data_IF_992678543464
#
_entry.id   IF_992678543464
#
_cell.length_a   1.000
_cell.length_b   1.000
_cell.length_c   1.000
_cell.angle_alpha   90.00
_cell.angle_beta   90.00
_cell.angle_gamma   90.00
#
_symmetry.space_group_name_H-M   'P 1'
#
loop_
_entity.id
_entity.type
_entity.pdbx_description
1 polymer ?
#
# COMPACT_ATOMS: atom_id res chain seq x y z
N UNK A 1 -10.19 -0.48 12.47
CA UNK A 1 -10.20 -1.10 13.37
C UNK A 1 -10.04 -1.21 14.75
N UNK A 2 -10.53 -0.95 15.88
CA UNK A 2 -9.78 -1.10 16.83
C UNK A 2 -8.93 -2.05 17.60
N UNK A 3 -9.19 -3.34 17.20
CA UNK A 3 -8.51 -4.52 17.58
C UNK A 3 -7.00 -3.78 17.18
N UNK A 4 -6.80 -3.31 15.81
CA UNK A 4 -5.35 -3.27 15.34
C UNK A 4 -4.57 -2.10 15.95
N UNK A 5 -4.99 -1.31 17.13
CA UNK A 5 -4.73 -0.24 17.60
C UNK A 5 -3.93 -1.21 19.14
N UNK A 6 -4.53 -2.10 19.24
CA UNK A 6 -4.08 -2.57 20.74
C UNK A 6 -3.01 -3.49 20.79
N UNK A 7 -2.56 -4.36 19.26
CA UNK A 7 -1.41 -4.64 19.42
C UNK A 7 -0.17 -3.92 19.55
N UNK A 8 0.60 -4.44 20.24
CA UNK A 8 1.99 -3.40 20.73
C UNK A 8 2.69 -4.09 19.29
N UNK A 9 2.55 -5.15 18.50
CA UNK A 9 3.44 -5.59 17.79
C UNK A 9 3.21 -4.91 16.36
N UNK A 10 1.88 -4.52 15.90
CA UNK A 10 1.19 -3.94 14.86
C UNK A 10 2.23 -2.86 14.52
N UNK A 11 2.68 -2.38 13.51
CA UNK A 11 3.28 -0.98 13.34
C UNK A 11 3.33 -0.96 11.64
N UNK A 12 2.87 0.41 11.26
CA UNK A 12 2.72 0.81 10.11
C UNK A 12 4.03 1.02 9.84
N UNK A 13 4.72 0.43 8.87
CA UNK A 13 5.79 1.11 7.42
C UNK A 13 5.22 1.94 7.20
N UNK A 14 4.69 1.94 6.11
CA UNK A 14 4.55 3.03 4.95
C UNK A 14 3.20 2.83 4.73
N UNK A 15 2.57 4.51 4.20
CA UNK A 15 1.07 4.53 3.79
C UNK A 15 1.05 4.76 2.62
N UNK A 16 0.41 4.55 1.48
CA UNK A 16 0.10 5.65 0.25
C UNK A 16 -1.20 5.86 0.26
N UNK A 17 -0.73 7.59 0.63
CA UNK A 17 -2.00 8.58 1.14
C UNK A 17 -2.69 9.12 -0.06
N UNK A 18 -2.03 8.93 -1.31
CA UNK A 18 -2.39 9.13 -2.31
C UNK A 18 -3.40 8.34 -3.09
N UNK A 19 -2.99 6.92 -3.04
CA UNK A 19 -4.05 6.05 -3.96
C UNK A 19 -5.37 6.51 -3.87
N UNK A 20 -6.26 6.92 -2.49
CA UNK A 20 -7.99 7.51 -2.50
C UNK A 20 -8.09 8.57 -3.39
N UNK A 21 -7.07 9.37 -3.60
CA UNK A 21 -7.08 10.83 -4.19
C UNK A 21 -7.21 10.09 -6.31
N UNK A 22 -6.10 9.48 -6.23
CA UNK A 22 -5.76 9.42 -7.56
C UNK A 22 -6.68 8.06 -7.91
N UNK A 23 -7.21 6.70 -7.36
CA UNK A 23 -8.16 5.69 -7.71
C UNK A 23 -8.83 5.48 -6.84
N UNK A 24 -10.37 4.65 -7.58
CA UNK A 24 -11.32 4.90 -7.10
C UNK A 24 -11.10 3.15 -6.74
N UNK A 25 -10.98 2.96 -5.53
CA UNK A 25 -10.59 1.92 -4.65
C UNK A 25 -11.78 0.75 -4.59
N UNK A 26 -12.12 -0.08 -5.21
CA UNK A 26 -13.53 -0.92 -4.90
C UNK A 26 -13.30 -2.14 -3.92
N UNK A 27 -11.88 -2.76 -3.46
CA UNK A 27 -11.75 -3.49 -2.71
C UNK A 27 -10.34 -3.96 -2.60
N UNK A 28 -10.09 -4.53 -1.45
CA UNK A 28 -8.51 -4.72 -0.95
C UNK A 28 -8.56 -6.05 -0.49
N UNK A 29 -7.21 -6.14 -0.17
CA UNK A 29 -6.35 -7.73 -0.23
C UNK A 29 -5.78 -7.55 0.69
N UNK A 30 -4.92 -7.71 2.06
CA UNK A 30 -4.10 -8.33 3.03
C UNK A 30 -3.06 -9.51 2.08
N UNK A 31 -1.65 -8.84 1.87
CA UNK A 31 -1.21 -9.83 0.85
C UNK A 31 0.52 -9.83 2.16
N UNK A 32 1.19 -11.24 2.08
CA UNK A 32 2.55 -11.39 2.36
C UNK A 32 3.73 -10.67 1.37
N UNK A 33 4.72 -10.47 2.00
CA UNK A 33 5.55 -9.91 1.17
C UNK A 33 6.96 -11.05 1.23
N UNK A 34 7.60 -11.25 0.04
CA UNK A 34 9.11 -11.47 0.59
C UNK A 34 10.05 -10.80 0.46
N UNK A 35 11.02 -10.98 1.62
CA UNK A 35 11.72 -9.88 1.97
C UNK A 35 13.11 -10.60 2.11
N UNK A 36 14.54 -9.77 1.14
CA UNK A 36 15.67 -9.75 1.94
C UNK A 36 15.90 -9.40 3.57
N UNK A 37 17.04 -9.95 4.75
CA UNK A 37 16.77 -9.85 6.12
C UNK A 37 17.28 -8.03 6.02
N UNK A 38 18.02 -7.98 5.09
CA UNK A 38 18.50 -6.31 4.74
C UNK A 38 17.44 -5.65 4.94
N UNK A 39 16.36 -6.10 4.00
CA UNK A 39 15.35 -5.06 3.67
C UNK A 39 14.25 -4.89 5.01
N UNK A 40 14.45 -6.00 5.85
CA UNK A 40 13.60 -6.60 6.64
C UNK A 40 13.94 -5.86 8.08
N UNK A 41 15.12 -5.18 8.53
CA UNK A 41 16.33 -4.29 9.03
C UNK A 41 15.81 -2.96 9.01
N UNK A 42 15.96 -2.38 7.82
CA UNK A 42 15.81 -1.57 6.96
C UNK A 42 14.11 -0.97 7.29
N UNK A 43 13.39 -1.80 6.97
CA UNK A 43 11.81 -1.68 7.10
C UNK A 43 11.27 -1.37 8.81
N UNK A 44 12.14 -1.78 9.87
CA UNK A 44 12.11 -1.31 11.07
C UNK A 44 12.89 -0.14 11.38
N UNK A 45 13.49 0.40 10.79
CA UNK A 45 13.76 1.49 11.46
C UNK A 45 13.15 2.56 9.94
N UNK A 46 12.13 2.23 9.53
CA UNK A 46 11.33 2.97 8.99
C UNK A 46 11.22 3.24 7.43
N UNK A 47 12.55 3.11 6.64
CA UNK A 47 13.17 3.78 5.39
C UNK A 47 11.76 2.99 4.42
N UNK A 48 10.96 3.77 4.12
CA UNK A 48 10.11 2.43 3.16
C UNK A 48 9.56 3.86 2.26
N UNK A 49 9.14 3.66 0.96
CA UNK A 49 8.00 3.88 0.06
C UNK A 49 7.47 3.53 -0.76
N UNK A 50 5.85 3.55 -0.45
CA UNK A 50 5.26 2.62 -1.50
C UNK A 50 4.20 3.49 -2.55
N UNK A 51 4.33 4.46 -2.66
CA UNK A 51 3.63 5.66 -3.23
C UNK A 51 3.89 5.91 -4.64
N UNK A 52 5.02 5.77 -5.64
CA UNK A 52 5.06 4.99 -6.55
C UNK A 52 5.20 3.38 -7.31
N UNK A 53 4.89 2.93 -6.56
CA UNK A 53 4.63 1.20 -6.27
C UNK A 53 3.04 0.77 -7.24
N UNK A 54 3.64 -0.15 -7.41
CA UNK A 54 1.98 -1.29 -8.22
C UNK A 54 2.05 -2.99 -7.99
N UNK A 55 1.53 -3.42 -7.98
CA UNK A 55 1.34 -4.62 -7.96
C UNK A 55 0.83 -5.38 -9.47
N UNK A 56 1.21 -6.33 -9.74
CA UNK A 56 0.99 -7.04 -11.33
C UNK A 56 1.01 -8.64 -11.21
N UNK A 57 0.21 -8.98 -11.69
CA UNK A 57 0.54 -10.49 -11.65
C UNK A 57 1.54 -10.58 -13.46
N UNK A 58 2.48 -11.96 -12.87
CA UNK A 58 3.40 -11.71 -14.27
C UNK A 58 3.92 -13.40 -13.91
N UNK A 59 4.00 -14.13 -15.00
CA UNK A 59 3.89 -15.68 -14.99
C UNK A 59 3.71 -16.60 -13.83
N UNK A 60 2.58 -15.98 -13.66
CA UNK A 60 1.76 -16.54 -12.98
C UNK A 60 1.63 -16.49 -11.06
N UNK A 61 2.45 -14.79 -11.02
CA UNK A 61 2.39 -14.82 -9.78
C UNK A 61 2.47 -13.48 -9.21
N UNK A 62 2.33 -13.10 -8.30
CA UNK A 62 1.78 -11.35 -7.82
C UNK A 62 3.64 -10.66 -7.56
N UNK A 63 3.41 -9.49 -7.83
CA UNK A 63 4.85 -8.56 -7.18
C UNK A 63 4.51 -7.49 -7.34
N UNK A 64 5.39 -6.99 -6.37
CA UNK A 64 5.44 -5.72 -5.96
C UNK A 64 6.24 -4.70 -6.80
N UNK A 65 6.40 -4.35 -7.95
CA UNK A 65 7.20 -3.39 -8.62
C UNK A 65 7.20 -1.92 -8.26
N UNK A 66 8.54 -1.33 -8.18
CA UNK A 66 8.50 -0.14 -7.57
C UNK A 66 8.43 0.28 -6.42
N UNK A 67 8.47 -0.83 -5.57
CA UNK A 67 8.69 -0.60 -4.03
C UNK A 67 9.88 0.25 -3.88
N UNK A 68 10.07 0.94 -2.85
CA UNK A 68 11.56 1.76 -2.52
C UNK A 68 11.36 1.21 -0.71
N UNK A 69 12.60 0.69 -0.90
CA UNK A 69 13.37 0.11 0.74
C UNK A 69 14.62 0.40 0.96
N UNK A 70 14.78 1.37 1.87
CA UNK A 70 16.08 2.34 2.00
C UNK A 70 17.36 1.33 2.14
N UNK A 71 18.59 1.65 1.23
CA UNK A 71 19.83 0.45 1.82
C UNK A 71 19.79 0.52 3.38
N UNK A 72 20.45 -0.80 4.10
CA UNK A 72 20.66 -0.62 5.29
C UNK A 72 22.12 -0.65 5.27
N UNK A 73 22.38 0.54 5.98
CA UNK A 73 23.94 0.52 6.05
C UNK A 73 24.69 -0.52 6.25
N UNK A 74 24.22 -0.95 7.67
CA UNK A 74 25.30 -2.66 8.04
C UNK A 74 25.52 -3.53 7.61
N UNK A 75 25.02 -3.34 6.26
CA UNK A 75 24.85 -4.77 5.07
C UNK A 75 25.84 -4.39 4.47
N UNK A 76 27.33 -4.71 4.27
CA UNK A 76 28.15 -4.02 3.73
C UNK A 76 28.36 -4.77 2.35
N UNK A 77 28.18 -6.12 2.52
CA UNK A 77 28.54 -6.84 1.20
C UNK A 77 27.45 -7.55 0.79
N UNK A 78 26.53 -7.64 1.50
CA UNK A 78 24.56 -8.45 0.92
C UNK A 78 23.34 -7.08 1.09
N UNK A 79 23.46 -6.75 0.48
CA UNK A 79 22.88 -5.47 1.13
C UNK A 79 21.63 -5.84 -0.30
N UNK A 80 20.56 -4.99 -0.28
CA UNK A 80 19.60 -5.08 -1.89
C UNK A 80 19.95 -3.93 -2.44
N UNK A 81 18.74 -4.04 -3.28
CA UNK A 81 18.83 -2.98 -4.49
C UNK A 81 17.32 -2.05 -3.72
N UNK A 82 17.19 -0.72 -3.90
CA UNK A 82 16.43 -0.24 -3.38
C UNK A 82 15.18 -0.33 -3.74
N UNK A 83 14.98 -0.76 -5.02
CA UNK A 83 13.46 -0.77 -6.03
C UNK A 83 13.06 -2.28 -6.62
N UNK A 84 13.99 -3.51 -5.59
CA UNK A 84 13.97 -4.57 -6.27
C UNK A 84 12.61 -4.76 -6.64
N UNK A 85 12.38 -5.81 -7.07
CA UNK A 85 10.91 -6.40 -7.75
C UNK A 85 11.28 -7.43 -6.48
N UNK A 86 9.62 -7.33 -5.81
CA UNK A 86 9.55 -8.17 -4.50
C UNK A 86 8.08 -9.08 -4.87
N UNK A 87 8.44 -10.47 -4.65
CA UNK A 87 6.95 -11.20 -4.78
C UNK A 87 6.29 -11.08 -3.84
N UNK A 88 4.81 -11.18 -3.92
CA UNK A 88 3.78 -11.19 -2.55
C UNK A 88 3.54 -12.55 -2.97
N UNK A 89 2.74 -13.05 -1.63
CA UNK A 89 2.77 -14.08 -1.31
C UNK A 89 0.71 -14.31 -1.01
N UNK A 90 0.60 -14.53 -1.51
CA UNK A 90 -1.06 -14.85 -1.77
C UNK A 90 -1.62 -16.12 -2.27
N UNK A 91 -2.64 -16.57 -1.80
CA UNK A 91 -3.06 -18.21 -2.40
C UNK A 91 -3.53 -17.79 -3.64
N UNK A 92 -3.68 -19.52 -4.29
CA UNK A 92 -4.25 -19.41 -5.86
C UNK A 92 -5.51 -18.76 -6.15
N UNK A 93 -6.54 -18.82 -5.29
CA UNK A 93 -8.05 -18.67 -4.97
C UNK A 93 -7.94 -16.58 -5.56
N UNK A 94 -6.86 -16.33 -4.57
CA UNK A 94 -6.92 -14.33 -4.39
C UNK A 94 -5.83 -13.94 -5.75
N UNK A 95 -5.05 -15.11 -6.00
CA UNK A 95 -4.44 -14.77 -7.53
C UNK A 95 -5.09 -14.71 -8.91
N UNK A 96 -6.33 -15.73 -8.77
CA UNK A 96 -7.09 -15.75 -9.79
C UNK A 96 -7.94 -14.35 -9.75
N UNK A 97 -8.23 -14.54 -8.40
CA UNK A 97 -9.32 -13.26 -8.33
C UNK A 97 -8.73 -11.56 -8.76
N UNK A 98 -7.45 -11.62 -8.32
CA UNK A 98 -7.01 -10.22 -8.35
C UNK A 98 -6.70 -10.26 -10.10
N UNK A 99 -6.01 -11.78 -10.76
CA UNK A 99 -5.86 -11.42 -12.24
C UNK A 99 -7.06 -11.16 -12.99
N UNK A 100 -8.23 -12.02 -12.40
CA UNK A 100 -9.34 -11.18 -13.17
C UNK A 100 -9.83 -9.93 -12.91
N UNK A 101 -9.52 -9.50 -12.11
CA UNK A 101 -9.81 -7.95 -11.38
C UNK A 101 -9.05 -7.26 -12.75
N UNK A 102 -7.80 -7.43 -12.69
CA UNK A 102 -6.99 -6.46 -14.06
C UNK A 102 -7.05 -6.76 -15.06
N UNK A 103 -7.94 -7.23 -15.83
CA UNK A 103 -8.53 -7.58 -16.89
C UNK A 103 -9.52 -6.78 -17.31
N UNK A 104 -10.10 -6.17 -16.37
CA UNK A 104 -11.08 -5.21 -16.36
C UNK A 104 -10.25 -3.94 -17.02
N UNK A 105 -10.95 -2.84 -17.91
CA UNK A 105 -10.37 -1.49 -18.55
C UNK A 105 -10.31 -0.74 -17.54
N UNK A 106 -9.23 -0.66 -17.22
CA UNK A 106 -9.06 0.83 -16.61
C UNK A 106 -8.19 0.59 -14.83
N UNK A 107 -8.24 -0.92 -14.86
CA UNK A 107 -8.20 -1.58 -13.33
C UNK A 107 -7.06 -1.67 -12.95
N UNK A 108 -6.51 -1.64 -11.98
CA UNK A 108 -4.49 -2.12 -11.70
C UNK A 108 -5.14 -2.26 -9.67
N UNK A 109 -3.98 -2.56 -9.06
CA UNK A 109 -3.44 -3.05 -8.13
C UNK A 109 -2.67 -1.84 -7.55
N UNK A 110 -2.82 -1.49 -6.35
CA UNK A 110 -2.18 -0.40 -5.64
C UNK A 110 -2.14 -0.89 -4.36
N UNK A 111 -0.64 -0.43 -3.68
CA UNK A 111 -0.64 -0.91 -2.31
C UNK A 111 -1.13 0.52 -1.83
N UNK A 112 -1.55 0.02 -0.85
CA UNK A 112 -2.03 1.17 0.36
C UNK A 112 -1.76 0.83 1.57
N UNK A 113 -1.24 0.32 2.14
CA UNK A 113 -0.56 0.14 3.46
C UNK A 113 0.29 -1.07 3.54
N UNK A 114 1.95 -0.60 4.13
CA UNK A 114 2.88 -1.53 4.46
C UNK A 114 3.14 -2.05 5.62
N UNK A 115 2.70 -2.82 6.49
CA UNK A 115 2.91 -2.66 8.17
C UNK A 115 3.32 -4.40 8.77
N UNK A 116 3.83 -3.65 9.57
CA UNK A 116 4.06 -5.32 10.74
C UNK A 116 2.72 -5.94 11.73
N UNK A 117 2.84 -7.18 11.39
CA UNK A 117 1.71 -7.49 11.84
C UNK A 117 2.04 -7.92 13.17
N UNK A 118 1.00 -8.60 14.25
CA UNK A 118 1.34 -9.30 15.57
C UNK A 118 2.07 -10.53 15.44
N UNK A 119 2.59 -11.17 14.36
CA UNK A 119 3.59 -11.87 14.53
C UNK A 119 5.01 -11.58 14.16
N UNK A 120 4.95 -10.15 13.82
CA UNK A 120 6.26 -9.59 13.49
C UNK A 120 6.32 -9.85 12.33
N UNK A 121 5.69 -10.24 11.52
CA UNK A 121 5.77 -10.33 9.66
C UNK A 121 5.67 -8.96 8.97
N UNK A 122 5.78 -8.43 8.17
CA UNK A 122 5.51 -7.80 7.10
C UNK A 122 4.12 -8.22 5.80
N UNK A 123 3.03 -7.41 6.11
CA UNK A 123 2.14 -7.31 5.54
C UNK A 123 1.32 -6.16 4.40
N UNK A 124 1.04 -6.43 3.07
CA UNK A 124 0.87 -5.61 2.53
C UNK A 124 -0.42 -5.00 2.06
N UNK A 125 -1.04 -4.18 2.08
CA UNK A 125 -2.77 -3.89 1.76
C UNK A 125 -2.54 -4.04 0.58
N UNK A 126 -3.16 -4.33 -0.73
CA UNK A 126 -3.03 -4.13 -2.18
C UNK A 126 -4.71 -3.58 -2.23
N UNK A 127 -4.84 -2.45 -3.08
CA UNK A 127 -6.25 -2.05 -3.36
C UNK A 127 -6.57 -2.76 -5.06
N UNK A 128 -8.05 -3.29 -5.17
CA UNK A 128 -8.66 -3.12 -6.71
C UNK A 128 -8.99 -2.15 -6.93
N UNK A 129 -8.41 -1.22 -7.55
CA UNK A 129 -8.72 0.33 -8.42
C UNK A 129 -8.30 0.79 -9.78
N UNK A 130 -9.33 1.25 -9.71
CA UNK A 130 -9.48 2.26 -10.99
C UNK A 130 -9.14 3.82 -11.04
N UNK A 131 -8.42 3.74 -11.85
CA UNK A 131 -7.82 5.10 -11.83
C UNK A 131 -9.07 6.22 -12.13
N UNK A 132 -9.01 6.97 -11.71
CA UNK A 132 -9.91 8.45 -11.54
C UNK A 132 -9.36 9.05 -12.90
N UNK A 133 -10.58 9.99 -13.30
CA UNK A 133 -10.55 10.81 -14.51
C UNK A 133 -10.33 12.28 -13.56
N UNK A 134 -9.76 13.39 -14.22
CA UNK A 134 -9.16 14.64 -13.80
C UNK A 134 -10.70 15.36 -13.20
N UNK A 135 -11.81 14.91 -13.49
CA UNK A 135 -13.41 15.80 -12.97
C UNK A 135 -13.62 14.96 -11.88
N UNK A 136 -13.14 13.35 -11.69
CA UNK A 136 -13.43 13.01 -10.20
C UNK A 136 -12.46 12.94 -9.36
N UNK A 137 -10.87 13.44 -9.49
CA UNK A 137 -10.50 13.92 -8.80
C UNK A 137 -10.85 15.54 -8.21
N UNK A 138 -11.25 16.30 -9.33
CA UNK A 138 -11.69 17.45 -8.39
C UNK A 138 -13.18 17.92 -7.19
N UNK A 139 -14.26 16.32 -8.02
CA UNK A 139 -15.10 15.98 -6.79
C UNK A 139 -14.45 16.07 -5.46
N UNK A 140 -13.29 14.72 -5.70
CA UNK A 140 -13.15 15.09 -4.23
C UNK A 140 -12.20 15.51 -3.70
N UNK A 141 -11.39 16.43 -4.64
CA UNK A 141 -11.01 17.51 -3.60
C UNK A 141 -11.99 18.60 -3.04
N UNK A 142 -12.49 18.59 -3.85
CA UNK A 142 -13.97 19.59 -3.03
C UNK A 142 -14.74 19.43 -2.22
N UNK A 143 -15.07 17.89 -1.92
CA UNK A 143 -15.71 17.26 -0.92
C UNK A 143 -14.74 17.73 0.17
N UNK A 144 -13.43 17.63 0.27
CA UNK A 144 -13.12 17.57 1.39
C UNK A 144 -12.47 19.02 2.06
N UNK A 145 -12.54 19.95 0.96
CA UNK A 145 -12.56 21.81 1.41
C UNK A 145 -13.60 21.78 1.72
N UNK A 146 -15.02 21.05 1.34
CA UNK A 146 -16.29 21.51 1.94
C UNK A 146 -16.36 21.02 3.22
N UNK A 147 -15.64 19.63 3.71
CA UNK A 147 -15.83 19.29 4.92
C UNK A 147 -15.04 19.88 5.65
N UNK A 148 -13.43 20.18 5.46
CA UNK A 148 -12.67 21.05 6.68
C UNK A 148 -13.58 22.57 7.05
N UNK A 149 -14.32 23.09 5.92
CA UNK A 149 -15.53 24.14 6.13
C UNK A 149 -16.17 24.42 6.93
N UNK A 150 -16.95 22.94 6.85
CA UNK A 150 -17.96 22.55 7.71
C UNK A 150 -17.35 22.25 9.60
N UNK A 151 -16.05 21.88 9.12
CA UNK A 151 -15.83 21.58 10.69
C UNK A 151 -15.42 23.29 11.35
N UNK A 152 -14.81 23.90 10.62
CA UNK A 152 -14.44 24.86 11.13
C UNK A 152 -15.38 25.81 12.26
N UNK A 153 -16.82 25.88 10.38
CA UNK A 153 -17.94 26.87 11.00
C UNK A 153 -18.33 26.11 12.47
N UNK A 154 -18.12 24.49 12.68
CA UNK A 154 -19.15 24.01 13.86
C UNK A 154 -17.87 24.68 14.97
N UNK A 155 -16.44 24.55 14.52
CA UNK A 155 -16.18 24.97 16.09
C UNK A 155 -15.96 26.33 16.28
N UNK A 156 -16.28 27.31 16.03
CA UNK A 156 -16.44 28.46 15.94
C UNK A 156 -17.93 29.16 16.50
N UNK A 157 -18.78 28.77 15.78
CA UNK A 157 -20.34 28.65 16.01
C UNK A 157 -20.70 28.29 17.54
N UNK A 158 -20.27 27.38 18.48
CA UNK A 158 -20.51 26.70 19.30
C UNK A 158 -20.30 27.61 20.63
#
# INVERSE_FOLDING_TARGET
MAKAKSDPNYKVIAENRRARYDYAIEDDLEVGIMLLGSEVKSLRLGGSNIADSYANVEDGELWLINGYVAPYEQAKTWGHEERRKRKLLVSRRELARLWSATQREGMTLVPLVMYFNHKGLVKLKIGIAKGKKTQDKRATEAKRDWQRQKARLLRHGG
#
